data_IF_918244699571
#
_entry.id   IF_918244699571
#
_cell.length_a   1.000
_cell.length_b   1.000
_cell.length_c   1.000
_cell.angle_alpha   90.00
_cell.angle_beta   90.00
_cell.angle_gamma   90.00
#
_symmetry.space_group_name_H-M   'P 1'
#
loop_
_entity.id
_entity.type
_entity.pdbx_description
1 polymer ?
#
# COMPACT_ATOMS: atom_id res chain seq x y z
N UNK A 1 15.15 12.59 16.57
CA UNK A 1 14.39 11.74 16.44
C UNK A 1 13.30 11.96 15.43
N UNK A 2 13.82 11.63 14.44
CA UNK A 2 12.61 12.27 12.97
C UNK A 2 11.55 12.09 12.97
N UNK A 3 10.41 12.61 12.14
CA UNK A 3 9.19 11.97 12.18
C UNK A 3 8.81 10.76 11.18
N UNK A 4 7.97 9.96 11.72
CA UNK A 4 8.31 9.11 9.96
C UNK A 4 7.06 10.29 8.74
N UNK A 5 8.34 9.86 7.77
CA UNK A 5 7.72 10.33 6.16
C UNK A 5 6.56 9.37 6.05
N UNK A 6 5.38 9.78 5.49
CA UNK A 6 4.42 9.10 5.04
C UNK A 6 4.21 9.16 3.35
N UNK A 7 4.54 7.74 2.97
CA UNK A 7 5.00 7.99 1.51
C UNK A 7 3.42 7.26 0.95
N UNK A 8 2.90 8.44 0.14
CA UNK A 8 1.84 8.48 -0.88
C UNK A 8 2.04 8.51 -2.11
N UNK A 9 1.09 7.64 -3.03
CA UNK A 9 0.32 8.24 -4.42
C UNK A 9 -0.84 9.03 -4.37
N UNK A 10 -0.59 10.24 -5.51
CA UNK A 10 -1.69 11.01 -5.61
C UNK A 10 -2.84 9.93 -6.12
N UNK A 11 -3.91 10.27 -5.69
CA UNK A 11 -5.40 9.90 -6.19
C UNK A 11 -6.16 11.17 -6.32
N UNK A 12 -6.05 11.43 -7.80
CA UNK A 12 -6.81 13.09 -7.82
C UNK A 12 -8.37 12.69 -8.03
N UNK A 13 -9.19 13.31 -7.57
CA UNK A 13 -10.40 12.97 -7.18
C UNK A 13 -11.06 11.51 -6.06
N UNK A 14 -9.72 10.92 -5.50
CA UNK A 14 -10.37 9.87 -4.59
C UNK A 14 -11.53 9.73 -3.80
N UNK A 15 -11.59 10.68 -3.10
CA UNK A 15 -13.40 10.74 -2.51
C UNK A 15 -14.54 11.02 -3.61
N UNK A 16 -14.60 11.62 -4.44
CA UNK A 16 -15.94 11.51 -5.55
C UNK A 16 -15.89 10.46 -6.40
N UNK A 17 -14.59 9.64 -6.62
CA UNK A 17 -14.58 8.38 -7.65
C UNK A 17 -15.25 7.49 -6.82
N UNK A 18 -14.74 7.00 -5.50
CA UNK A 18 -15.75 6.58 -4.46
C UNK A 18 -16.98 6.72 -4.48
N UNK A 19 -17.74 7.40 -4.40
CA UNK A 19 -19.71 8.07 -4.28
C UNK A 19 -19.89 7.63 -5.72
N UNK A 20 -18.91 7.98 -6.54
CA UNK A 20 -19.37 7.76 -7.99
C UNK A 20 -20.12 6.41 -8.62
N UNK A 21 -18.79 5.46 -8.02
CA UNK A 21 -18.61 4.60 -8.42
C UNK A 21 -20.37 3.28 -7.55
N UNK A 22 -20.00 3.90 -5.64
CA UNK A 22 -21.03 3.51 -5.47
C UNK A 22 -22.79 4.04 -6.18
N UNK A 23 -22.50 4.99 -6.41
CA UNK A 23 -23.82 5.56 -7.17
C UNK A 23 -24.21 4.59 -8.32
N UNK A 24 -23.48 4.37 -9.32
CA UNK A 24 -23.69 3.57 -10.68
C UNK A 24 -22.85 2.00 -10.47
N UNK A 25 -22.74 1.08 -9.37
CA UNK A 25 -23.13 0.02 -8.90
C UNK A 25 -21.34 -0.38 -9.07
N UNK A 26 -20.56 -0.03 -9.78
CA UNK A 26 -19.17 0.13 -10.61
C UNK A 26 -18.44 -0.95 -9.80
N UNK A 27 -17.85 -2.11 -10.00
CA UNK A 27 -17.34 -3.13 -9.59
C UNK A 27 -16.35 -2.70 -9.15
N UNK A 28 -16.00 -2.38 -7.22
CA UNK A 28 -14.27 -2.32 -7.05
C UNK A 28 -13.61 -3.42 -6.36
N UNK A 29 -12.71 -3.55 -6.48
CA UNK A 29 -11.93 -4.78 -5.64
C UNK A 29 -11.76 -4.02 -3.83
N UNK A 30 -11.34 -4.94 -3.61
CA UNK A 30 -11.29 -5.70 -2.35
C UNK A 30 -10.48 -4.48 -1.24
N UNK A 31 -9.32 -3.93 -2.33
CA UNK A 31 -7.91 -3.75 -1.68
C UNK A 31 -8.54 -1.98 -1.39
N UNK A 32 -9.08 -1.44 -2.91
CA UNK A 32 -9.83 0.01 -2.77
C UNK A 32 -10.66 0.44 -1.75
N UNK A 33 -11.60 -0.77 -1.23
CA UNK A 33 -12.52 -0.48 -0.67
C UNK A 33 -12.10 -0.50 0.90
N UNK A 34 -11.09 -1.48 1.48
CA UNK A 34 -10.34 -1.30 2.63
C UNK A 34 -10.04 0.31 2.67
N UNK A 35 -8.75 0.75 1.31
CA UNK A 35 -8.62 2.02 1.64
C UNK A 35 -9.72 3.23 1.55
N UNK A 36 -10.56 3.34 1.46
CA UNK A 36 -11.59 4.09 1.51
C UNK A 36 -12.26 4.50 2.47
N UNK A 37 -12.57 2.55 3.17
CA UNK A 37 -13.21 2.82 4.47
C UNK A 37 -12.04 3.18 5.54
N UNK A 38 -10.67 3.25 5.43
CA UNK A 38 -10.01 3.88 6.16
C UNK A 38 -9.62 5.16 6.67
N UNK A 39 -10.03 5.69 5.32
CA UNK A 39 -10.20 6.80 4.76
C UNK A 39 -11.32 7.72 5.46
N UNK A 40 -12.64 6.94 5.58
CA UNK A 40 -14.00 7.10 6.09
C UNK A 40 -13.57 6.97 8.06
N UNK A 41 -13.40 5.86 8.47
CA UNK A 41 -12.55 5.99 9.77
C UNK A 41 -11.72 7.41 10.54
N UNK A 42 -11.01 7.77 9.64
CA UNK A 42 -10.48 8.51 9.91
C UNK A 42 -10.83 10.21 10.01
N UNK A 43 -11.81 10.12 8.85
CA UNK A 43 -12.71 11.44 8.70
C UNK A 43 -13.71 11.18 10.31
N UNK A 44 -14.13 10.13 10.15
CA UNK A 44 -15.31 10.35 11.28
C UNK A 44 -15.09 10.31 12.79
N UNK A 45 -14.03 9.59 12.96
CA UNK A 45 -13.07 9.58 14.11
C UNK A 45 -12.53 11.73 14.66
N UNK A 46 -11.58 12.05 12.96
CA UNK A 46 -10.57 12.69 13.57
C UNK A 46 -11.28 14.37 12.69
N UNK A 47 -12.15 14.20 12.02
CA UNK A 47 -12.76 15.34 10.95
C UNK A 47 -11.84 15.25 9.40
N UNK A 48 -10.96 14.50 9.61
CA UNK A 48 -9.81 14.80 8.05
C UNK A 48 -10.14 13.62 7.29
N UNK A 49 -10.52 14.08 5.75
CA UNK A 49 -10.29 12.76 4.85
C UNK A 49 -8.88 12.83 4.24
N UNK A 50 -7.94 11.46 3.89
CA UNK A 50 -6.94 11.69 2.95
C UNK A 50 -7.17 10.51 1.51
N UNK A 51 -6.58 11.35 0.58
CA UNK A 51 -7.23 10.72 -0.47
C UNK A 51 -5.88 9.74 -1.03
N UNK A 52 -4.66 10.02 -0.45
CA UNK A 52 -3.03 9.30 -0.84
C UNK A 52 -3.50 8.04 -0.90
N UNK A 53 -2.91 6.91 -1.81
CA UNK A 53 -3.04 5.78 -1.33
C UNK A 53 -1.73 5.19 -0.82
N UNK A 54 -1.53 3.85 -0.57
CA UNK A 54 -0.33 3.70 -0.14
C UNK A 54 0.55 2.89 -1.25
N UNK A 55 2.14 3.40 -1.21
CA UNK A 55 3.30 3.03 -2.02
C UNK A 55 3.57 1.84 -1.86
N UNK A 56 3.89 1.06 -3.03
CA UNK A 56 4.68 -0.30 -2.61
C UNK A 56 5.67 0.65 -1.96
N UNK A 57 6.13 0.52 -0.58
CA UNK A 57 7.27 1.41 -0.35
C UNK A 57 6.99 0.99 1.53
N UNK A 58 8.45 1.14 2.23
CA UNK A 58 8.33 0.73 3.09
C UNK A 58 7.15 1.76 3.93
N UNK A 59 6.94 1.29 4.94
CA UNK A 59 5.90 2.41 6.00
C UNK A 59 7.03 2.81 7.20
N UNK A 60 6.90 3.73 7.46
CA UNK A 60 7.71 4.16 9.35
C UNK A 60 6.26 4.71 9.70
N UNK A 61 6.73 3.74 11.15
CA UNK A 61 5.91 4.33 12.38
C UNK A 61 6.57 4.64 13.62
N UNK A 62 5.40 5.38 14.24
CA UNK A 62 6.32 5.43 15.27
C UNK A 62 5.23 4.51 16.31
N UNK A 63 6.01 3.88 17.48
CA UNK A 63 5.84 2.99 18.52
C UNK A 63 4.58 3.28 19.09
N UNK A 64 4.34 4.56 19.37
CA UNK A 64 3.27 4.86 20.49
C UNK A 64 1.85 5.27 19.29
N UNK A 65 1.95 5.72 17.98
CA UNK A 65 0.91 5.52 17.43
C UNK A 65 0.09 4.67 17.15
N UNK A 66 1.07 3.54 16.43
CA UNK A 66 0.97 2.12 16.45
C UNK A 66 0.15 1.60 17.73
N UNK A 67 0.52 1.83 18.99
CA UNK A 67 -0.40 1.25 20.15
C UNK A 67 -1.31 1.79 20.18
N UNK A 68 -1.33 3.41 19.92
CA UNK A 68 -2.86 4.37 19.78
C UNK A 68 -3.87 3.72 19.22
N UNK A 69 -3.15 3.38 17.62
CA UNK A 69 -4.19 2.96 16.83
C UNK A 69 -4.81 1.50 17.61
N UNK A 70 -3.71 0.42 17.66
CA UNK A 70 -4.30 -0.71 18.18
C UNK A 70 -5.14 -0.99 19.42
N UNK A 71 -4.83 0.10 20.33
CA UNK A 71 -5.26 0.12 22.01
C UNK A 71 -6.57 0.58 22.53
N UNK A 72 -6.47 1.84 21.53
CA UNK A 72 -7.57 2.91 21.44
C UNK A 72 -8.38 3.65 20.63
N UNK A 73 -7.62 3.59 19.54
CA UNK A 73 -8.14 4.61 18.70
C UNK A 73 -9.26 3.65 17.65
N UNK A 74 -8.81 2.40 16.93
CA UNK A 74 -9.43 1.73 16.50
C UNK A 74 -9.56 0.24 16.81
N UNK A 75 -9.72 0.30 17.78
CA UNK A 75 -9.34 -1.23 18.62
C UNK A 75 -10.63 -1.95 18.43
N UNK A 76 -11.86 -1.91 18.12
CA UNK A 76 -13.03 -2.82 18.06
C UNK A 76 -12.88 -3.31 16.17
N UNK A 77 -12.72 -2.32 15.19
CA UNK A 77 -12.53 -2.15 14.09
C UNK A 77 -11.00 -3.36 13.61
N UNK A 78 -10.09 -3.53 14.58
CA UNK A 78 -8.73 -4.35 14.42
C UNK A 78 -9.24 -5.25 14.88
N UNK A 79 -10.03 -5.48 15.97
CA UNK A 79 -10.56 -6.58 16.65
C UNK A 79 -11.16 -7.33 15.32
N UNK A 80 -12.38 -6.74 14.82
CA UNK A 80 -13.29 -7.23 13.71
C UNK A 80 -12.28 -8.36 13.13
N UNK A 81 -11.48 -7.60 12.68
CA UNK A 81 -10.77 -8.01 11.17
C UNK A 81 -9.63 -9.70 11.64
N UNK A 82 -9.12 -9.24 12.83
CA UNK A 82 -8.52 -10.68 13.46
C UNK A 82 -9.08 -11.75 13.32
N UNK A 83 -10.37 -11.75 13.35
CA UNK A 83 -11.51 -13.09 13.19
C UNK A 83 -11.59 -13.64 12.19
N UNK A 84 -11.04 -12.83 10.54
CA UNK A 84 -11.37 -13.32 9.60
C UNK A 84 -10.26 -14.03 8.87
N UNK A 85 -10.69 -15.15 8.73
CA UNK A 85 -9.69 -15.87 7.72
C UNK A 85 -9.04 -15.70 6.26
N UNK A 86 -10.11 -14.93 5.55
CA UNK A 86 -9.64 -14.56 3.96
C UNK A 86 -10.20 -12.59 4.57
N UNK A 87 -9.37 -12.24 3.66
CA UNK A 87 -9.24 -10.26 3.61
C UNK A 87 -11.08 -10.17 2.96
N UNK A 88 -11.58 -9.03 4.12
CA UNK A 88 -12.88 -8.24 3.99
C UNK A 88 -12.62 -6.86 4.02
N UNK A 89 -13.81 -6.74 2.71
CA UNK A 89 -14.27 -5.17 2.30
C UNK A 89 -14.26 -4.43 3.43
N UNK A 90 -14.53 -4.73 4.85
CA UNK A 90 -14.35 -4.91 6.22
C UNK A 90 -12.96 -4.54 7.29
N UNK A 91 -12.28 -5.20 6.48
CA UNK A 91 -10.90 -5.38 7.58
C UNK A 91 -10.29 -3.80 7.47
N UNK A 92 -9.49 -3.99 8.40
CA UNK A 92 -7.93 -2.66 8.56
C UNK A 92 -7.30 -2.69 7.58
N UNK A 93 -6.97 -1.40 6.92
CA UNK A 93 -6.16 -1.51 5.78
C UNK A 93 -4.79 -0.87 6.71
N UNK A 94 -3.60 -1.15 6.63
CA UNK A 94 -2.49 -0.50 6.88
C UNK A 94 -2.28 0.75 6.55
N UNK A 95 -2.86 2.06 5.63
CA UNK A 95 -3.00 3.10 5.48
C UNK A 95 -3.94 3.46 7.00
N UNK A 96 -4.63 3.09 7.34
CA UNK A 96 -5.03 3.71 8.90
C UNK A 96 -4.04 4.35 9.58
N UNK A 97 -2.60 3.64 10.08
CA UNK A 97 -1.87 3.91 10.60
C UNK A 97 -0.70 5.24 10.24
N UNK A 98 -0.86 5.26 8.83
CA UNK A 98 -0.48 6.39 8.13
C UNK A 98 -1.29 7.59 8.29
N UNK A 99 -2.71 7.18 7.69
CA UNK A 99 -3.29 8.29 8.02
C UNK A 99 -3.34 8.96 8.96
N UNK A 100 -3.32 8.01 10.35
CA UNK A 100 -3.54 8.96 12.24
C UNK A 100 -2.18 9.35 12.38
N UNK A 101 -0.96 9.11 11.68
CA UNK A 101 0.35 9.93 12.37
C UNK A 101 -0.26 11.44 11.49
N UNK A 102 -0.74 11.65 10.23
CA UNK A 102 -0.63 12.91 9.72
C UNK A 102 -1.66 13.54 10.29
N UNK A 103 -2.98 12.87 10.92
CA UNK A 103 -3.86 13.67 11.61
C UNK A 103 -3.75 14.24 12.67
N UNK A 104 -2.72 13.45 13.35
CA UNK A 104 -1.94 13.52 14.66
C UNK A 104 -0.80 14.75 14.77
N UNK A 105 -0.71 14.89 13.08
CA UNK A 105 0.73 15.73 12.53
C UNK A 105 2.11 15.44 13.50
N UNK A 106 1.58 13.99 13.56
CA UNK A 106 2.95 13.13 14.09
C UNK A 106 4.29 12.61 12.95
N UNK A 107 3.22 13.06 11.59
CA UNK A 107 3.77 12.06 10.27
C UNK A 107 4.14 13.30 8.65
N UNK A 108 4.88 13.02 8.84
CA UNK A 108 5.67 14.12 7.03
C UNK A 108 4.69 13.51 6.23
N UNK A 109 4.06 14.09 5.44
CA UNK A 109 2.87 13.50 4.03
C UNK A 109 4.30 14.08 2.98
N UNK A 110 4.46 12.86 1.89
CA UNK A 110 5.43 13.03 0.89
C UNK A 110 5.05 11.70 0.11
N UNK A 111 4.35 13.04 -1.00
CA UNK A 111 3.92 12.35 -2.52
C UNK A 111 5.09 11.67 -3.26
N UNK A 112 5.18 10.40 -3.66
CA UNK A 112 6.12 9.66 -4.48
C UNK A 112 5.75 8.99 -5.41
N UNK A 113 6.26 8.76 -6.25
CA UNK A 113 6.09 8.22 -7.64
C UNK A 113 6.77 6.96 -7.68
N UNK A 114 7.13 6.14 -9.49
CA UNK A 114 7.99 5.00 -9.23
C UNK A 114 9.05 5.15 -9.36
N UNK A 115 9.82 6.06 -9.07
CA UNK A 115 11.36 6.42 -8.92
C UNK A 115 11.59 5.89 -7.47
N UNK A 116 11.12 6.25 -6.74
CA UNK A 116 10.71 5.89 -5.35
C UNK A 116 11.07 4.13 -4.68
N UNK A 117 10.14 3.65 -5.43
CA UNK A 117 9.81 2.02 -5.63
C UNK A 117 8.40 2.26 -7.24
N UNK A 118 8.75 0.49 -7.23
CA UNK A 118 7.76 0.43 -8.43
C UNK A 118 7.51 -1.03 -7.96
N UNK A 119 5.76 -1.34 -8.41
CA UNK A 119 5.36 -2.88 -8.41
C UNK A 119 5.22 -2.99 -9.86
N UNK A 120 5.86 -4.13 -9.98
CA UNK A 120 6.42 -5.19 -11.18
C UNK A 120 5.13 -6.35 -11.33
N UNK A 121 4.52 -6.44 -12.23
CA UNK A 121 3.52 -7.62 -12.27
C UNK A 121 3.76 -8.94 -13.02
N UNK A 122 4.20 -10.26 -12.35
CA UNK A 122 4.71 -10.94 -13.29
C UNK A 122 4.36 -11.18 -14.91
N UNK A 123 3.22 -10.64 -14.94
CA UNK A 123 2.48 -11.11 -16.52
C UNK A 123 3.01 -10.12 -17.31
N UNK A 124 3.19 -8.87 -16.78
CA UNK A 124 4.05 -7.62 -17.55
C UNK A 124 5.54 -8.61 -18.41
N UNK A 125 5.30 -8.83 -19.64
CA UNK A 125 6.47 -9.02 -20.69
C UNK A 125 7.94 -8.53 -20.24
N UNK A 126 8.02 -7.78 -20.04
CA UNK A 126 9.45 -6.91 -19.68
C UNK A 126 9.99 -6.40 -18.31
N UNK A 127 10.58 -6.89 -17.51
CA UNK A 127 11.01 -6.36 -15.95
C UNK A 127 11.93 -5.39 -16.57
N UNK A 128 12.79 -5.70 -16.77
CA UNK A 128 13.97 -5.07 -17.51
C UNK A 128 13.83 -3.54 -17.82
N UNK A 129 12.87 -3.56 -18.72
CA UNK A 129 12.18 -2.04 -19.06
C UNK A 129 11.88 -1.11 -18.06
N UNK A 130 11.28 -1.72 -17.48
CA UNK A 130 10.45 -0.99 -16.17
C UNK A 130 11.80 -0.85 -15.33
N UNK A 131 13.09 -1.55 -15.15
CA UNK A 131 14.01 -0.92 -14.41
C UNK A 131 14.52 0.02 -15.36
N UNK A 132 14.34 0.37 -16.31
CA UNK A 132 15.64 0.78 -16.83
C UNK A 132 14.68 2.45 -17.22
N UNK A 133 13.26 1.87 -17.62
CA UNK A 133 12.33 3.37 -17.68
C UNK A 133 12.15 4.21 -16.17
N UNK A 134 12.38 3.70 -15.35
CA UNK A 134 11.79 4.36 -13.66
C UNK A 134 12.60 4.48 -12.50
N UNK A 135 13.99 3.58 -12.84
CA UNK A 135 15.34 3.43 -12.50
C UNK A 135 15.12 3.50 -11.08
N UNK A 136 14.04 2.79 -10.44
CA UNK A 136 13.87 2.81 -9.02
C UNK A 136 14.42 2.23 -7.66
N UNK A 137 14.22 2.99 -6.77
CA UNK A 137 15.55 2.68 -5.84
C UNK A 137 15.00 1.39 -4.98
N UNK A 138 13.89 1.26 -5.00
CA UNK A 138 13.18 -0.29 -4.35
C UNK A 138 11.72 -0.60 -5.71
N UNK A 139 12.10 -2.58 -5.96
CA UNK A 139 11.10 -2.66 -6.58
C UNK A 139 10.76 -3.89 -6.28
N UNK A 140 9.33 -4.21 -6.25
CA UNK A 140 8.64 -5.64 -5.55
C UNK A 140 7.76 -6.36 -7.46
N UNK A 141 8.02 -8.09 -7.15
CA UNK A 141 7.45 -8.75 -8.28
C UNK A 141 6.68 -9.20 -7.48
N UNK A 142 5.46 -9.11 -8.27
CA UNK A 142 4.00 -9.36 -7.56
C UNK A 142 3.04 -10.68 -8.58
N UNK A 143 3.40 -11.87 -7.76
CA UNK A 143 2.45 -13.15 -9.17
C UNK A 143 0.74 -12.58 -8.25
N UNK A 144 0.00 -12.89 -9.33
CA UNK A 144 -1.44 -12.77 -8.72
C UNK A 144 -2.14 -14.32 -9.45
N UNK A 145 -3.11 -14.78 -9.50
CA UNK A 145 -3.83 -16.14 -9.71
C UNK A 145 -3.67 -16.01 -11.15
N UNK A 146 -3.36 -15.01 -12.11
CA UNK A 146 -3.53 -15.10 -13.30
C UNK A 146 -2.01 -15.35 -14.09
N UNK A 147 -0.95 -15.49 -13.25
CA UNK A 147 0.34 -15.85 -13.83
C UNK A 147 0.51 -17.39 -14.16
N UNK A 148 1.01 -17.17 -15.24
CA UNK A 148 1.70 -19.08 -15.36
C UNK A 148 2.76 -19.14 -14.83
N UNK A 149 3.36 -20.55 -14.88
CA UNK A 149 4.65 -20.63 -14.79
C UNK A 149 5.40 -19.98 -15.70
N UNK A 150 5.44 -20.22 -17.03
CA UNK A 150 6.15 -18.74 -17.54
C UNK A 150 6.39 -17.98 -17.85
N UNK A 151 5.26 -17.02 -16.69
CA UNK A 151 5.86 -15.71 -15.94
C UNK A 151 6.45 -16.03 -14.70
N UNK A 152 6.83 -16.89 -14.46
CA UNK A 152 7.50 -16.92 -12.74
C UNK A 152 8.79 -17.61 -13.63
N UNK A 153 8.96 -18.32 -13.81
CA UNK A 153 10.39 -18.60 -14.78
C UNK A 153 11.43 -17.33 -15.34
N UNK A 154 10.69 -16.38 -15.63
CA UNK A 154 11.13 -15.32 -16.02
C UNK A 154 12.00 -14.40 -14.58
N UNK A 155 11.45 -14.75 -13.62
CA UNK A 155 11.84 -13.85 -12.58
C UNK A 155 13.21 -14.17 -11.90
N UNK A 156 13.76 -15.64 -12.16
CA UNK A 156 15.13 -15.57 -11.70
C UNK A 156 16.76 -14.97 -12.51
N UNK A 157 16.22 -15.23 -13.86
CA UNK A 157 17.16 -14.99 -14.96
C UNK A 157 16.91 -13.06 -14.54
N UNK A 158 16.12 -12.38 -14.78
CA UNK A 158 15.49 -11.21 -14.62
C UNK A 158 17.03 -10.59 -13.50
N UNK A 159 16.44 -11.50 -11.84
CA UNK A 159 16.89 -11.20 -10.98
C UNK A 159 18.72 -11.12 -11.00
N UNK A 160 19.07 -12.35 -11.48
CA UNK A 160 20.48 -12.58 -11.58
C UNK A 160 21.34 -12.11 -12.55
N UNK A 161 20.60 -11.15 -13.36
CA UNK A 161 21.03 -10.42 -14.14
C UNK A 161 21.48 -8.78 -14.12
N UNK A 162 20.64 -8.68 -12.57
CA UNK A 162 20.74 -7.62 -11.83
C UNK A 162 21.10 -7.09 -10.62
N UNK A 163 21.14 -8.53 -9.96
CA UNK A 163 22.24 -8.53 -8.97
C UNK A 163 22.93 -9.88 -9.30
N UNK A 164 23.81 -9.65 -9.43
CA UNK A 164 25.03 -11.00 -9.78
C UNK A 164 25.27 -11.66 -8.88
N UNK A 165 25.57 -10.45 -7.58
CA UNK A 165 26.27 -11.23 -6.52
C UNK A 165 24.99 -11.73 -5.31
N UNK A 166 25.27 -12.56 -4.81
CA UNK A 166 24.15 -13.06 -4.18
C UNK A 166 23.82 -12.20 -3.15
N UNK A 167 23.33 -11.77 -2.46
CA UNK A 167 23.21 -11.11 -0.74
C UNK A 167 23.85 -11.97 -0.07
N UNK A 168 23.98 -11.79 0.97
CA UNK A 168 24.34 -12.63 2.59
C UNK A 168 23.20 -12.86 3.03
N UNK A 169 22.08 -12.26 3.02
CA UNK A 169 20.43 -12.55 3.45
C UNK A 169 20.05 -13.86 2.81
N UNK A 170 20.68 -14.00 1.44
CA UNK A 170 19.81 -14.88 0.59
C UNK A 170 20.40 -16.37 1.20
N UNK A 171 19.62 -17.29 1.21
CA UNK A 171 19.61 -18.48 1.60
C UNK A 171 20.24 -19.80 0.97
#
# INVERSE_FOLDING_TARGET
EGMPIVRLQRAFLGKWMSRIRGLFNIPTNIYRKTIDRAAGLIKEKFGKYYSGTPHHNIDSYLKTDYRNVVEKDFRNEILSTLINHLRSEHDIQRIVYLYYALVKKRGVLRYVSRKESCRIRLQKPDFMDYIMSYNPVLFCLNDTHRATDKDRERVKPFLEALFPEKSGYEL
#
